data_IF_893613451069
#
_entry.id   IF_893613451069
#
_cell.length_a   1.000
_cell.length_b   1.000
_cell.length_c   1.000
_cell.angle_alpha   90.00
_cell.angle_beta   90.00
_cell.angle_gamma   90.00
#
_symmetry.space_group_name_H-M   'P 1'
#
loop_
_entity.id
_entity.type
_entity.pdbx_description
1 polymer ?
#
# COMPACT_ATOMS: atom_id res chain seq x y z
N UNK A 1 -8.35 -14.65 16.38
CA UNK A 1 -8.79 -13.46 15.26
C UNK A 1 -8.31 -12.47 15.85
N UNK A 2 -8.25 -11.49 14.40
CA UNK A 2 -7.80 -10.00 14.80
C UNK A 2 -9.00 -9.46 15.58
N UNK A 3 -8.37 -8.54 16.18
CA UNK A 3 -9.30 -7.90 17.54
C UNK A 3 -10.31 -6.97 16.23
N UNK A 4 -9.98 -6.64 15.20
CA UNK A 4 -11.31 -5.62 14.44
C UNK A 4 -12.25 -6.70 13.91
N UNK A 5 -12.09 -7.59 13.99
CA UNK A 5 -13.10 -8.94 13.46
C UNK A 5 -14.61 -8.83 14.28
N UNK A 6 -15.40 -8.81 14.08
CA UNK A 6 -16.61 -9.16 14.71
C UNK A 6 -16.42 -10.46 14.98
N UNK A 7 -17.07 -11.26 16.52
CA UNK A 7 -17.52 -12.21 16.68
C UNK A 7 -17.84 -13.43 15.51
N UNK A 8 -17.70 -14.38 14.56
CA UNK A 8 -18.59 -14.95 13.60
C UNK A 8 -18.12 -14.38 11.99
N UNK A 9 -17.34 -13.19 12.32
CA UNK A 9 -16.79 -12.39 11.20
C UNK A 9 -15.68 -12.98 10.41
N UNK A 10 -15.52 -13.57 9.38
CA UNK A 10 -14.61 -14.19 8.66
C UNK A 10 -13.67 -13.18 7.85
N UNK A 11 -14.02 -11.57 7.61
CA UNK A 11 -13.62 -11.01 6.58
C UNK A 11 -14.17 -9.47 7.08
N UNK A 12 -13.32 -8.73 7.04
CA UNK A 12 -13.66 -7.48 6.78
C UNK A 12 -14.78 -7.11 5.94
N UNK A 13 -15.51 -5.92 6.01
CA UNK A 13 -16.33 -5.09 4.90
C UNK A 13 -15.56 -4.86 3.52
N UNK A 14 -16.05 -5.16 2.17
CA UNK A 14 -15.71 -4.66 1.17
C UNK A 14 -15.21 -3.45 0.95
N UNK A 15 -15.70 -1.93 2.03
CA UNK A 15 -15.93 -0.80 1.94
C UNK A 15 -14.42 -0.66 3.24
N UNK A 16 -13.93 -0.87 4.46
CA UNK A 16 -12.92 -1.44 5.03
C UNK A 16 -11.75 -1.89 4.75
N UNK A 17 -11.97 -2.77 4.29
CA UNK A 17 -10.96 -3.43 3.20
C UNK A 17 -10.31 -2.76 2.13
N UNK A 18 -11.36 -1.99 1.46
CA UNK A 18 -11.03 -0.57 0.47
C UNK A 18 -10.20 0.27 0.71
N UNK A 19 -10.51 0.67 2.19
CA UNK A 19 -9.84 2.06 2.83
C UNK A 19 -8.47 1.46 3.30
N UNK A 20 -8.31 0.25 3.73
CA UNK A 20 -7.01 -0.11 4.16
C UNK A 20 -5.85 -0.22 2.99
N UNK A 21 -6.89 -1.11 2.05
CA UNK A 21 -5.87 -1.02 0.81
C UNK A 21 -5.31 0.86 0.40
N UNK A 22 -5.84 1.75 0.59
CA UNK A 22 -5.74 2.52 -0.14
C UNK A 22 -4.95 3.37 1.45
N UNK A 23 -4.64 3.16 2.67
CA UNK A 23 -4.22 3.46 3.56
C UNK A 23 -2.51 3.08 3.32
N UNK A 24 -2.67 1.35 3.02
CA UNK A 24 -1.54 0.90 2.61
C UNK A 24 -0.89 1.37 1.35
N UNK A 25 -1.35 1.86 0.74
CA UNK A 25 -0.80 2.09 -0.56
C UNK A 25 0.08 3.74 -0.05
N UNK A 26 -0.76 4.80 0.16
CA UNK A 26 0.15 5.82 0.85
C UNK A 26 0.94 5.26 1.97
N UNK A 27 0.56 4.38 2.66
CA UNK A 27 1.94 4.26 3.60
C UNK A 27 3.01 4.09 2.58
N UNK A 28 3.42 2.75 2.04
CA UNK A 28 4.31 2.92 0.81
C UNK A 28 4.86 3.99 0.46
N UNK A 29 4.33 4.88 -0.41
CA UNK A 29 5.01 5.83 -0.97
C UNK A 29 5.78 7.15 0.28
N UNK A 30 5.41 6.64 1.59
CA UNK A 30 5.98 7.57 2.74
C UNK A 30 6.86 7.13 3.41
N UNK A 31 6.63 5.77 3.50
CA UNK A 31 8.02 5.11 4.04
C UNK A 31 9.11 4.46 3.08
N UNK A 32 8.58 4.76 1.19
CA UNK A 32 9.95 5.04 0.22
C UNK A 32 10.46 6.30 0.69
N UNK A 33 9.84 7.47 0.96
CA UNK A 33 10.60 8.66 0.92
C UNK A 33 11.39 8.43 1.95
N UNK A 34 11.19 8.15 2.94
CA UNK A 34 11.87 8.18 4.19
C UNK A 34 12.56 7.16 4.33
N UNK A 35 12.97 6.22 4.12
CA UNK A 35 13.72 5.49 3.54
C UNK A 35 14.86 6.03 2.84
N UNK A 36 14.79 6.82 1.58
CA UNK A 36 15.64 7.73 1.12
C UNK A 36 16.51 8.84 1.81
N UNK A 37 15.67 9.58 2.72
CA UNK A 37 16.10 10.05 3.33
C UNK A 37 17.02 9.45 4.72
N UNK A 38 16.74 8.31 4.84
CA UNK A 38 17.43 7.82 5.94
C UNK A 38 18.62 6.91 5.34
N UNK A 39 18.64 7.06 4.06
CA UNK A 39 20.34 6.46 3.25
C UNK A 39 21.37 8.12 3.48
N UNK A 40 20.96 8.86 4.21
CA UNK A 40 22.27 10.34 4.31
C UNK A 40 22.93 9.81 5.61
N UNK A 41 24.09 9.55 5.92
CA UNK A 41 24.73 8.96 6.96
C UNK A 41 24.42 10.03 8.25
N UNK A 42 24.45 11.79 7.98
CA UNK A 42 23.91 12.33 8.73
C UNK A 42 22.46 12.02 9.39
N UNK A 43 21.78 11.52 8.72
CA UNK A 43 20.13 11.97 8.97
C UNK A 43 19.85 10.58 9.75
N UNK A 44 20.87 9.44 9.27
CA UNK A 44 20.99 7.88 9.63
C UNK A 44 21.09 8.28 11.43
N UNK A 45 21.97 9.00 11.78
CA UNK A 45 22.62 8.98 12.94
C UNK A 45 21.68 9.78 13.74
N UNK A 46 22.29 9.82 15.32
CA UNK A 46 21.40 10.76 16.32
C UNK A 46 22.03 12.43 16.21
N UNK A 47 21.12 12.61 16.21
CA UNK A 47 22.22 14.62 15.95
C UNK A 47 22.14 15.09 17.67
N UNK A 48 23.23 16.22 17.59
CA UNK A 48 23.37 16.76 18.78
C UNK A 48 22.23 17.74 18.85
N UNK A 49 21.78 17.77 20.45
CA UNK A 49 20.83 18.53 20.53
C UNK A 49 20.55 19.91 20.32
N UNK A 50 21.60 21.01 19.53
CA UNK A 50 22.28 22.23 19.45
C UNK A 50 21.58 22.49 17.55
N UNK A 51 21.38 20.99 17.35
CA UNK A 51 21.15 20.89 15.98
C UNK A 51 19.69 20.46 15.59
N UNK A 52 18.86 20.71 16.37
CA UNK A 52 17.10 20.65 16.27
C UNK A 52 16.66 21.70 15.86
N UNK A 53 17.02 23.06 15.88
CA UNK A 53 16.64 23.77 15.23
C UNK A 53 16.40 24.16 13.47
N UNK A 54 17.60 23.04 13.42
CA UNK A 54 17.99 23.50 11.97
C UNK A 54 17.96 21.64 11.12
N UNK A 55 17.29 20.86 11.75
CA UNK A 55 16.29 19.64 11.57
C UNK A 55 16.03 19.81 9.62
N UNK A 56 14.86 20.97 9.87
CA UNK A 56 13.93 20.99 8.80
C UNK A 56 14.78 21.36 7.75
N UNK A 57 15.78 21.90 7.95
CA UNK A 57 16.53 22.57 6.51
C UNK A 57 17.28 21.23 5.86
N UNK A 58 17.92 20.78 6.56
CA UNK A 58 18.68 19.24 6.35
C UNK A 58 18.18 18.59 5.56
N UNK A 59 16.53 17.98 6.48
CA UNK A 59 15.84 17.34 4.85
C UNK A 59 15.69 18.06 3.96
N UNK A 60 15.30 19.29 4.41
CA UNK A 60 14.58 20.02 2.62
C UNK A 60 15.88 20.08 1.51
N UNK A 61 17.20 20.45 1.91
CA UNK A 61 18.40 20.15 1.57
C UNK A 61 18.73 18.78 0.87
N UNK A 62 18.40 17.52 1.74
CA UNK A 62 18.47 16.50 1.28
C UNK A 62 17.51 16.24 0.16
N UNK A 63 16.32 16.40 0.61
CA UNK A 63 15.18 16.14 -0.04
C UNK A 63 15.28 16.70 -1.71
N UNK A 64 15.63 17.87 -1.70
CA UNK A 64 16.11 18.81 -2.91
C UNK A 64 16.86 18.30 -3.88
N UNK A 65 18.20 17.63 -3.14
CA UNK A 65 19.44 17.48 -3.71
C UNK A 65 18.75 15.99 -4.35
N UNK A 66 17.96 15.19 -3.93
CA UNK A 66 17.26 13.65 -4.05
C UNK A 66 15.99 13.86 -4.85
N UNK A 67 15.47 14.74 -5.03
CA UNK A 67 14.66 14.85 -6.05
C UNK A 67 15.13 15.45 -7.52
N UNK A 68 16.65 15.76 -7.47
CA UNK A 68 17.51 16.67 -8.63
C UNK A 68 18.08 15.65 -9.30
N UNK A 69 18.64 14.30 -8.70
CA UNK A 69 19.99 14.26 -8.93
C UNK A 69 19.35 12.09 -8.80
N UNK A 70 18.16 11.69 -7.68
CA UNK A 70 17.94 10.44 -7.74
C UNK A 70 16.55 10.25 -8.71
N UNK A 71 16.71 8.76 -9.12
CA UNK A 71 15.52 8.28 -10.00
C UNK A 71 14.03 8.56 -9.48
N UNK A 72 12.63 8.78 -9.56
CA UNK A 72 11.31 9.07 -9.15
C UNK A 72 11.25 7.89 -8.66
N UNK A 73 10.72 7.83 -7.37
CA UNK A 73 10.04 7.26 -6.32
C UNK A 73 9.18 6.15 -6.90
N UNK A 74 8.40 6.75 -7.78
CA UNK A 74 7.29 5.93 -8.94
C UNK A 74 7.65 5.65 -10.23
N UNK A 75 7.68 4.28 -10.15
CA UNK A 75 7.97 3.70 -11.89
C UNK A 75 7.27 4.62 -12.73
N UNK A 76 6.39 5.35 -13.39
CA UNK A 76 5.70 5.74 -13.84
C UNK A 76 7.03 6.63 -14.38
N UNK A 77 6.71 7.19 -15.70
CA UNK A 77 7.33 7.98 -16.68
C UNK A 77 7.13 9.47 -16.23
N UNK A 78 5.24 9.88 -15.83
CA UNK A 78 5.39 11.13 -16.18
C UNK A 78 4.37 11.28 -14.58
N UNK A 79 4.09 12.46 -14.57
CA UNK A 79 3.24 12.98 -13.52
C UNK A 79 1.61 12.77 -14.05
N UNK A 80 1.19 12.59 -14.92
CA UNK A 80 0.02 12.32 -15.62
C UNK A 80 -0.39 10.63 -15.25
N UNK A 81 0.75 10.07 -15.60
CA UNK A 81 0.92 8.39 -15.19
C UNK A 81 0.40 7.91 -13.56
N UNK A 82 1.24 9.09 -12.61
CA UNK A 82 1.14 8.95 -11.78
C UNK A 82 -0.53 9.28 -10.98
N UNK A 83 -1.21 10.68 -11.40
CA UNK A 83 -2.28 10.78 -11.33
C UNK A 83 -2.97 9.96 -11.74
N UNK A 84 -2.84 9.32 -13.31
CA UNK A 84 -4.14 8.50 -13.93
C UNK A 84 -4.34 6.78 -12.75
N UNK A 85 -3.35 6.61 -12.67
CA UNK A 85 -2.84 5.48 -11.70
C UNK A 85 -3.98 5.89 -10.22
N UNK A 86 -3.70 7.14 -9.55
CA UNK A 86 -3.94 6.99 -8.21
C UNK A 86 -5.94 7.16 -8.53
N UNK A 87 -6.07 8.04 -9.20
CA UNK A 87 -7.38 8.42 -9.97
C UNK A 87 -8.59 6.81 -10.39
N UNK A 88 -7.61 5.80 -10.66
CA UNK A 88 -7.77 4.39 -11.39
C UNK A 88 -7.68 3.61 -9.83
N UNK A 89 -7.30 3.93 -8.76
CA UNK A 89 -7.34 3.11 -7.63
C UNK A 89 -8.75 3.87 -6.94
N UNK A 90 -8.79 5.01 -7.02
CA UNK A 90 -9.41 5.79 -6.36
C UNK A 90 -11.22 5.16 -6.75
N UNK A 91 -11.23 4.89 -8.13
CA UNK A 91 -11.99 4.20 -8.62
C UNK A 91 -12.46 3.04 -7.87
N UNK A 92 -11.43 2.23 -8.40
CA UNK A 92 -11.78 0.71 -7.94
C UNK A 92 -11.92 0.42 -6.38
N UNK A 93 -11.82 1.43 -5.31
CA UNK A 93 -12.03 1.34 -3.85
C UNK A 93 -13.97 1.52 -3.67
N UNK A 94 -14.34 2.00 -4.81
CA UNK A 94 -16.03 2.59 -4.86
C UNK A 94 -16.48 1.27 -5.41
N UNK A 95 -15.96 0.48 -6.04
CA UNK A 95 -16.51 -0.89 -6.92
C UNK A 95 -16.91 -1.96 -5.35
N UNK A 96 -18.05 -2.42 -5.65
CA UNK A 96 -18.18 -3.77 -5.34
C UNK A 96 -17.59 -5.26 -4.95
N UNK A 97 -17.68 -5.66 -4.66
CA UNK A 97 -16.39 -6.73 -4.05
C UNK A 97 -17.17 -8.15 -5.22
N UNK A 98 -17.00 -8.39 -6.76
CA UNK A 98 -17.66 -9.51 -7.06
C UNK A 98 -16.93 -10.40 -6.54
N UNK A 99 -15.78 -10.23 -6.60
CA UNK A 99 -15.22 -11.86 -5.99
C UNK A 99 -15.69 -12.82 -4.61
N UNK A 100 -16.10 -11.78 -3.29
CA UNK A 100 -17.23 -12.31 -2.65
C UNK A 100 -18.32 -12.72 -3.16
N UNK A 101 -19.45 -11.96 -4.07
CA UNK A 101 -20.56 -12.54 -4.36
C UNK A 101 -20.59 -13.62 -4.75
N UNK A 102 -19.06 -13.86 -5.86
CA UNK A 102 -18.95 -15.32 -6.46
C UNK A 102 -18.99 -16.15 -5.45
N UNK A 103 -17.90 -16.38 -4.70
CA UNK A 103 -17.72 -17.48 -3.52
C UNK A 103 -19.37 -17.32 -3.11
N UNK A 104 -19.73 -16.63 -2.58
CA UNK A 104 -21.05 -17.41 -1.56
C UNK A 104 -22.19 -17.56 -2.46
N UNK A 105 -22.27 -17.06 -3.61
CA UNK A 105 -23.02 -17.79 -4.58
C UNK A 105 -22.80 -19.31 -5.04
N UNK A 106 -21.28 -19.32 -5.14
CA UNK A 106 -21.15 -20.83 -5.55
C UNK A 106 -20.62 -22.03 -4.49
N UNK A 107 -20.73 -20.89 -3.81
CA UNK A 107 -20.21 -22.33 -1.95
C UNK A 107 -18.69 -22.63 -1.87
N UNK A 108 -18.40 -21.50 -2.41
CA UNK A 108 -16.57 -21.88 -2.58
C UNK A 108 -16.07 -21.51 -1.01
N UNK A 109 -16.76 -21.32 -0.18
CA UNK A 109 -16.53 -20.45 1.41
C UNK A 109 -16.02 -22.17 2.12
N UNK A 110 -16.20 -23.55 1.33
CA UNK A 110 -15.72 -24.93 2.06
C UNK A 110 -14.83 -24.79 0.87
N UNK A 111 -13.83 -25.39 2.38
CA UNK A 111 -12.63 -26.55 1.15
C UNK A 111 -13.24 -28.00 0.84
N UNK A 112 -14.02 -27.97 0.07
CA UNK A 112 -14.18 -29.29 -0.34
C UNK A 112 -12.56 -29.97 -1.20
N UNK A 113 -12.34 -31.33 -0.26
CA UNK A 113 -11.12 -31.79 -0.75
C UNK A 113 -11.23 -31.84 -2.18
N UNK A 114 -10.56 -31.26 -3.19
CA UNK A 114 -10.39 -31.74 -4.33
C UNK A 114 -9.31 -32.55 -4.42
N UNK A 115 -10.64 -33.96 -4.71
CA UNK A 115 -9.82 -35.23 -4.34
C UNK A 115 -10.57 -36.22 -5.66
N UNK A 116 -11.39 -35.42 -6.39
CA UNK A 116 -12.18 -35.80 -6.98
C UNK A 116 -12.59 -35.73 -8.71
N UNK A 117 -12.32 -34.40 -9.05
CA UNK A 117 -12.43 -33.47 -10.06
C UNK A 117 -11.71 -32.83 -11.15
N UNK A 118 -10.38 -33.70 -11.36
CA UNK A 118 -9.53 -33.45 -11.85
C UNK A 118 -9.33 -34.76 -13.36
N UNK A 119 -10.82 -35.55 -13.59
CA UNK A 119 -10.51 -36.49 -14.07
C UNK A 119 -11.64 -36.04 -15.30
N UNK A 120 -11.89 -35.09 -16.17
CA UNK A 120 -12.56 -34.71 -16.96
C UNK A 120 -12.27 -33.75 -18.31
N UNK A 121 -10.40 -33.11 -18.06
CA UNK A 121 -10.16 -32.61 -18.97
C UNK A 121 -8.32 -33.07 -19.48
N UNK A 122 -8.50 -34.36 -19.31
CA UNK A 122 -7.29 -35.19 -20.05
C UNK A 122 -7.90 -35.19 -21.73
#
# INVERSE_FOLDING_TARGET
MPKFLMAGQKQMSTEDANMSRIVTKVRWVVESSNARIKRWRYLDRTLPTHQIPYIGDYVRIVCAVSNRFLPPLSSCSSKDQDEAEAAKMLHLSKQVNHLKAFIEENGLQRKVLFGNQLLKWC
#
